data_IF_373665784355
#
_entry.id   IF_373665784355
#
_cell.length_a   1.000
_cell.length_b   1.000
_cell.length_c   1.000
_cell.angle_alpha   90.00
_cell.angle_beta   90.00
_cell.angle_gamma   90.00
#
_symmetry.space_group_name_H-M   'P 1'
#
loop_
_entity.id
_entity.type
_entity.pdbx_description
1 polymer ?
#
# COMPACT_ATOMS: atom_id res chain seq x y z
N UNK A 1 43.36 19.71 -4.91
CA UNK A 1 42.24 20.82 -3.85
C UNK A 1 41.15 19.94 -3.52
N UNK A 2 41.46 19.05 -2.29
CA UNK A 2 40.81 17.90 -1.71
C UNK A 2 39.84 18.64 -0.40
N UNK A 3 40.56 20.08 0.19
CA UNK A 3 40.23 20.55 1.68
C UNK A 3 39.00 21.74 1.35
N UNK A 4 38.38 21.69 0.23
CA UNK A 4 36.80 22.23 0.20
C UNK A 4 35.74 21.83 0.39
N UNK A 5 35.70 20.48 0.75
CA UNK A 5 34.52 19.18 1.05
C UNK A 5 34.54 18.89 2.47
N UNK A 6 35.49 18.84 3.18
CA UNK A 6 35.58 18.83 4.42
C UNK A 6 34.92 20.19 5.48
N UNK A 7 35.20 21.23 5.41
CA UNK A 7 34.73 22.81 5.90
C UNK A 7 33.06 22.78 6.25
N UNK A 8 32.52 22.39 4.83
CA UNK A 8 31.00 22.24 4.76
C UNK A 8 30.10 21.29 5.95
N UNK A 9 30.80 20.21 5.98
CA UNK A 9 29.89 19.19 7.15
C UNK A 9 30.14 19.78 8.35
N UNK A 10 31.21 20.80 8.81
CA UNK A 10 31.49 20.84 10.44
C UNK A 10 30.99 22.37 10.39
N UNK A 11 30.01 23.34 9.25
CA UNK A 11 28.96 24.30 9.96
C UNK A 11 28.37 24.14 10.49
N UNK A 12 27.89 24.58 11.50
CA UNK A 12 26.89 24.90 11.82
C UNK A 12 25.61 25.34 11.57
N UNK A 13 25.84 25.90 10.12
CA UNK A 13 24.45 25.66 8.92
C UNK A 13 24.42 24.28 8.47
N UNK A 14 25.37 23.66 8.69
CA UNK A 14 24.69 22.38 7.67
C UNK A 14 24.03 21.41 8.46
N UNK A 15 24.60 21.61 9.79
CA UNK A 15 24.17 20.20 11.14
C UNK A 15 22.83 21.23 11.57
N UNK A 16 22.56 22.46 11.04
CA UNK A 16 21.00 23.08 11.44
C UNK A 16 20.39 22.37 10.22
N UNK A 17 20.85 22.53 8.64
CA UNK A 17 20.13 21.81 7.84
C UNK A 17 19.70 20.85 8.40
N UNK A 18 20.75 19.40 8.82
CA UNK A 18 20.52 18.17 8.73
C UNK A 18 19.27 17.76 10.05
N UNK A 19 19.79 19.15 10.76
CA UNK A 19 18.27 18.79 12.19
C UNK A 19 17.02 19.34 11.76
N UNK A 20 17.32 20.34 10.82
CA UNK A 20 16.01 20.59 10.45
C UNK A 20 15.22 19.56 9.50
N UNK A 21 15.32 19.18 8.50
CA UNK A 21 15.62 18.06 7.65
C UNK A 21 14.84 16.62 8.42
N UNK A 22 15.34 16.23 9.56
CA UNK A 22 15.45 15.13 10.66
C UNK A 22 13.92 16.13 11.36
N UNK A 23 13.79 16.74 11.76
CA UNK A 23 12.50 17.58 12.35
C UNK A 23 11.36 17.60 11.36
N UNK A 24 11.60 17.61 9.75
CA UNK A 24 10.83 18.29 8.76
C UNK A 24 10.03 16.33 8.41
N UNK A 25 11.05 15.66 8.55
CA UNK A 25 10.90 14.10 8.24
C UNK A 25 9.96 13.28 9.37
N UNK A 26 10.52 13.83 10.73
CA UNK A 26 9.76 13.35 12.27
C UNK A 26 8.23 13.60 11.75
N UNK A 27 7.44 15.25 11.44
CA UNK A 27 6.72 15.28 10.97
C UNK A 27 5.54 14.72 9.59
N UNK A 28 6.26 14.21 8.94
CA UNK A 28 5.49 13.92 8.11
C UNK A 28 4.78 12.64 8.33
N UNK A 29 3.78 12.03 7.56
CA UNK A 29 2.37 10.62 7.48
C UNK A 29 3.34 9.64 6.79
N UNK A 30 4.01 8.63 7.51
CA UNK A 30 4.79 7.41 7.09
C UNK A 30 3.77 6.38 6.12
N UNK A 31 3.73 6.45 4.69
CA UNK A 31 2.32 6.00 3.64
C UNK A 31 3.13 4.79 3.14
N UNK A 32 2.58 3.53 3.34
CA UNK A 32 2.75 2.41 2.52
C UNK A 32 1.65 1.94 1.52
N UNK A 33 2.05 1.65 -0.26
CA UNK A 33 0.89 1.13 -0.79
C UNK A 33 1.41 -0.27 -0.86
N UNK A 34 0.63 -1.43 -0.29
CA UNK A 34 0.62 -2.31 -1.08
C UNK A 34 -0.23 -3.03 -2.02
N UNK A 35 0.13 -4.24 -2.34
CA UNK A 35 -0.38 -5.27 -3.27
C UNK A 35 -0.32 -6.34 -3.34
N UNK A 36 -1.61 -7.35 -2.83
CA UNK A 36 -1.92 -8.54 -3.01
C UNK A 36 -2.53 -9.51 -4.31
N UNK A 37 -3.28 -10.40 -4.29
CA UNK A 37 -3.45 -10.98 -5.19
C UNK A 37 -4.54 -10.54 -6.05
N UNK A 38 -4.10 -9.35 -7.48
CA UNK A 38 -4.72 -8.42 -8.37
C UNK A 38 -4.33 -8.44 -9.43
N UNK A 39 -4.45 -7.53 -10.27
CA UNK A 39 -4.25 -6.85 -12.03
C UNK A 39 -3.43 -5.42 -11.58
N UNK A 40 -3.11 -5.17 -10.30
CA UNK A 40 -2.28 -3.77 -10.22
C UNK A 40 -3.15 -2.33 -10.61
N UNK A 41 -4.24 -2.24 -10.88
CA UNK A 41 -5.07 -1.65 -11.72
C UNK A 41 -5.03 0.06 -10.93
N UNK A 42 -5.15 -0.50 -10.00
CA UNK A 42 -5.66 0.71 -8.50
C UNK A 42 -4.08 1.58 -8.61
N UNK A 43 -2.92 0.89 -7.76
CA UNK A 43 -1.56 0.97 -8.19
C UNK A 43 -0.67 2.03 -9.18
N UNK A 44 -0.69 1.26 -9.93
CA UNK A 44 -0.54 1.98 -11.60
C UNK A 44 -1.72 2.99 -11.92
N UNK A 45 -2.44 3.22 -11.75
CA UNK A 45 -3.62 4.20 -11.65
C UNK A 45 -3.29 5.87 -10.69
N UNK A 46 -3.25 5.55 -9.78
CA UNK A 46 -2.41 5.73 -8.79
C UNK A 46 -1.21 6.65 -9.30
N UNK A 47 -0.20 6.64 -9.97
CA UNK A 47 0.65 6.80 -10.75
C UNK A 47 0.46 8.22 -11.80
N UNK A 48 -0.84 8.11 -12.54
CA UNK A 48 -1.43 9.40 -12.84
C UNK A 48 -2.01 10.08 -11.97
N UNK A 49 -2.56 9.88 -10.71
CA UNK A 49 -2.96 10.95 -9.71
C UNK A 49 -1.48 11.86 -9.40
N UNK A 50 -0.40 11.38 -8.78
CA UNK A 50 0.81 11.41 -8.61
C UNK A 50 1.08 12.30 -9.80
N UNK A 51 1.10 12.63 -10.46
CA UNK A 51 1.11 13.49 -11.70
C UNK A 51 0.89 15.24 -11.17
N UNK A 52 -0.24 15.21 -10.62
CA UNK A 52 -0.78 16.18 -10.21
C UNK A 52 -0.45 16.63 -8.55
N UNK A 53 -0.43 15.61 -7.85
CA UNK A 53 -0.51 15.44 -6.71
C UNK A 53 0.40 15.61 -5.91
N UNK A 54 1.20 14.51 -5.82
CA UNK A 54 2.67 13.76 -5.50
C UNK A 54 3.73 15.34 -4.78
N UNK A 55 3.67 16.27 -5.71
CA UNK A 55 4.84 17.36 -4.67
C UNK A 55 4.23 17.67 -3.80
N UNK A 56 2.84 18.30 -3.63
CA UNK A 56 2.12 18.79 -2.48
C UNK A 56 2.11 17.56 -1.36
N UNK A 57 2.16 16.63 -1.24
CA UNK A 57 1.91 15.41 -1.02
C UNK A 57 2.92 14.99 0.12
N UNK A 58 4.28 15.39 -1.01
CA UNK A 58 5.51 14.68 -0.21
C UNK A 58 5.91 15.84 0.94
N UNK A 59 5.14 17.20 0.98
CA UNK A 59 5.50 17.88 1.97
C UNK A 59 5.21 17.44 3.57
N UNK A 60 3.77 16.47 3.36
CA UNK A 60 3.11 16.28 4.28
C UNK A 60 3.51 14.42 4.86
N UNK A 61 4.75 13.75 3.87
CA UNK A 61 4.64 12.46 3.98
C UNK A 61 5.54 12.45 3.49
N UNK A 62 5.88 10.76 4.38
CA UNK A 62 7.16 10.20 3.96
C UNK A 62 6.31 8.44 3.10
N UNK A 63 6.75 8.44 1.87
CA UNK A 63 6.35 7.42 1.18
C UNK A 63 7.48 6.07 1.31
N UNK A 64 6.79 5.59 2.74
CA UNK A 64 7.79 4.40 2.95
C UNK A 64 8.11 3.14 2.31
N UNK A 65 6.65 2.31 0.88
CA UNK A 65 6.95 1.15 0.31
C UNK A 65 5.93 1.63 -0.80
N UNK A 66 6.51 1.38 -2.12
CA UNK A 66 5.43 1.45 -3.07
C UNK A 66 6.36 0.92 -4.08
N UNK A 67 5.71 -0.22 -4.23
CA UNK A 67 6.37 -1.62 -5.32
C UNK A 67 6.90 -0.68 -6.76
N UNK A 68 5.84 0.24 -7.09
CA UNK A 68 5.97 0.44 -8.77
C UNK A 68 7.45 2.05 -8.23
N UNK A 69 7.75 2.79 -6.95
CA UNK A 69 8.36 3.62 -6.73
C UNK A 69 9.45 3.79 -5.90
N UNK A 70 9.35 2.81 -4.66
CA UNK A 70 10.31 2.66 -3.79
C UNK A 70 10.33 1.21 -2.88
N UNK A 71 11.21 0.47 -3.24
CA UNK A 71 11.67 -0.81 -2.16
C UNK A 71 12.32 -0.64 -1.17
N UNK A 72 11.55 -0.12 -0.43
CA UNK A 72 12.43 -0.25 1.51
C UNK A 72 10.88 -1.23 2.22
N UNK A 73 12.43 -2.03 2.61
CA UNK A 73 10.99 -3.46 2.90
C UNK A 73 10.88 -3.67 4.21
N UNK A 74 10.76 -2.41 4.91
CA UNK A 74 10.52 -2.85 6.59
C UNK A 74 8.79 -1.81 6.73
N UNK A 75 7.79 -2.51 7.17
CA UNK A 75 6.67 -2.56 7.15
C UNK A 75 6.69 -2.37 9.04
N UNK A 76 6.55 -1.02 9.29
CA UNK A 76 7.16 -0.68 10.33
C UNK A 76 6.04 1.00 10.51
N UNK A 77 5.54 1.14 11.73
CA UNK A 77 5.24 2.40 12.46
C UNK A 77 4.48 3.10 11.05
N UNK A 78 3.62 2.85 9.83
CA UNK A 78 2.86 3.32 9.28
C UNK A 78 1.83 3.92 10.19
N UNK A 79 1.88 5.32 9.46
CA UNK A 79 0.55 6.38 9.77
C UNK A 79 -1.14 5.69 8.85
N UNK A 80 -0.72 5.48 7.57
CA UNK A 80 -1.41 5.07 6.95
C UNK A 80 -1.07 3.33 5.73
N UNK A 81 -1.52 2.73 5.50
CA UNK A 81 -1.30 1.92 4.54
C UNK A 81 -2.58 1.89 3.71
N UNK A 82 -2.56 2.05 2.04
CA UNK A 82 -3.06 1.70 1.46
C UNK A 82 -2.75 0.49 0.70
N UNK A 83 -3.99 -0.70 0.38
CA UNK A 83 -3.54 -1.87 0.27
C UNK A 83 -5.00 -2.37 -0.81
N UNK A 84 -4.06 -2.52 -2.17
CA UNK A 84 -5.11 -3.01 -3.26
C UNK A 84 -5.23 -4.70 -3.49
N UNK A 85 -5.84 -5.20 -3.92
CA UNK A 85 -5.86 -6.82 -3.93
C UNK A 85 -6.15 -7.74 -3.21
N UNK A 86 -6.91 -8.91 -3.43
CA UNK A 86 -7.44 -10.31 -2.88
C UNK A 86 -6.57 -11.05 -1.87
N UNK A 87 -6.94 -11.16 -1.12
CA UNK A 87 -5.90 -12.44 0.37
C UNK A 87 -6.49 -13.96 -0.70
N UNK A 88 -5.99 -14.55 -1.46
CA UNK A 88 -5.90 -15.67 -1.73
C UNK A 88 -5.14 -16.82 -1.39
N UNK A 89 -4.16 -16.76 -0.70
CA UNK A 89 -3.29 -17.84 -0.32
C UNK A 89 -3.15 -16.91 1.55
N UNK A 90 -2.36 -18.48 1.92
CA UNK A 90 -2.07 -17.83 3.58
C UNK A 90 -0.88 -17.10 3.34
N UNK A 91 -0.07 -17.05 2.19
CA UNK A 91 1.06 -15.90 2.49
C UNK A 91 0.59 -14.88 2.24
N UNK A 92 -0.81 -14.17 1.73
CA UNK A 92 -1.59 -12.88 1.34
C UNK A 92 -2.10 -12.45 2.86
N UNK A 93 -2.48 -13.46 3.45
CA UNK A 93 -2.91 -13.79 4.74
C UNK A 93 -2.26 -13.08 5.91
N UNK A 94 -0.85 -13.67 5.91
CA UNK A 94 0.19 -12.96 6.74
C UNK A 94 0.73 -12.36 6.34
N UNK A 95 0.40 -11.66 5.00
CA UNK A 95 1.21 -10.59 4.64
C UNK A 95 0.21 -9.57 5.36
N UNK A 96 -1.36 -9.61 4.98
CA UNK A 96 -2.23 -8.64 5.22
C UNK A 96 -2.45 -8.20 6.71
N UNK A 97 -2.07 -8.77 7.57
CA UNK A 97 -2.05 -9.39 9.13
C UNK A 97 -1.19 -8.44 9.78
N UNK A 98 0.13 -8.79 8.63
CA UNK A 98 1.38 -8.23 9.17
C UNK A 98 1.27 -6.31 9.03
N UNK A 99 0.69 -5.90 7.37
CA UNK A 99 0.54 -4.75 7.30
C UNK A 99 -0.06 -4.14 8.28
N UNK A 100 -1.75 -4.49 8.99
CA UNK A 100 -2.38 -4.41 9.62
C UNK A 100 -2.00 -3.80 10.74
N UNK A 101 -1.27 -4.93 11.48
CA UNK A 101 -0.52 -4.74 12.76
C UNK A 101 0.88 -3.83 12.83
N UNK A 102 1.17 -3.26 11.76
CA UNK A 102 1.92 -2.38 11.94
C UNK A 102 1.86 -0.67 10.93
N UNK A 103 0.41 -0.69 11.28
CA UNK A 103 -0.29 0.17 10.58
C UNK A 103 -1.17 0.87 11.45
N UNK A 104 -1.39 2.61 11.46
CA UNK A 104 -2.47 2.67 12.07
C UNK A 104 -3.96 3.21 11.39
N UNK A 105 -4.03 3.17 10.65
CA UNK A 105 -5.06 3.45 9.39
C UNK A 105 -4.99 2.16 8.40
N UNK A 106 -5.25 1.62 7.84
CA UNK A 106 -6.03 0.92 6.91
C UNK A 106 -6.66 1.09 5.99
N UNK A 107 -6.76 1.42 4.60
CA UNK A 107 -7.61 2.01 3.86
C UNK A 107 -7.38 0.55 2.54
N UNK A 108 -8.45 0.19 2.22
CA UNK A 108 -8.92 -0.95 1.37
C UNK A 108 -9.44 -0.20 -0.26
N UNK A 109 -8.49 -0.13 -1.02
CA UNK A 109 -8.13 0.44 -2.03
C UNK A 109 -8.15 -0.55 -3.45
N UNK A 110 -9.77 -0.45 -4.07
CA UNK A 110 -10.53 -0.61 -5.59
C UNK A 110 -11.88 -1.86 -4.68
N UNK A 111 -12.20 -2.27 -5.88
CA UNK A 111 -13.10 -3.47 -5.70
C UNK A 111 -12.80 -4.55 -5.71
N UNK A 112 -11.47 -4.88 -5.68
CA UNK A 112 -10.94 -6.04 -5.21
C UNK A 112 -10.38 -6.49 -4.12
N UNK A 113 -9.98 -5.45 -3.22
CA UNK A 113 -9.65 -5.39 -1.30
C UNK A 113 -10.97 -5.26 -0.88
N UNK A 114 -12.06 -4.66 -1.18
CA UNK A 114 -13.65 -3.99 -0.67
C UNK A 114 -14.37 -5.42 -1.05
N UNK A 115 -14.33 -6.27 -1.97
CA UNK A 115 -15.71 -7.43 -2.28
C UNK A 115 -15.12 -8.84 -2.98
N UNK A 116 -13.31 -8.84 -2.79
CA UNK A 116 -12.84 -10.03 -3.78
C UNK A 116 -12.78 -9.96 -4.83
N UNK A 117 -13.96 -9.54 -5.85
CA UNK A 117 -13.94 -9.21 -7.07
C UNK A 117 -13.77 -7.85 -7.77
N UNK A 118 -12.70 -8.45 -9.25
CA UNK A 118 -13.36 -9.69 -9.95
C UNK A 118 -12.12 -11.28 -9.51
N UNK A 119 -10.85 -10.54 -8.95
CA UNK A 119 -9.96 -11.24 -8.93
C UNK A 119 -10.51 -12.93 -8.48
N UNK A 120 -11.13 -12.81 -7.40
CA UNK A 120 -11.85 -13.93 -6.57
C UNK A 120 -13.10 -14.51 -7.48
N UNK A 121 -13.42 -14.50 -8.79
CA UNK A 121 -14.25 -15.03 -9.13
C UNK A 121 -14.54 -16.59 -9.16
N UNK A 122 -13.19 -17.32 -8.52
CA UNK A 122 -13.66 -18.98 -8.40
C UNK A 122 -14.36 -18.62 -6.97
N UNK A 123 -14.84 -18.37 -6.57
CA UNK A 123 -15.61 -18.04 -5.28
C UNK A 123 -17.18 -18.78 -6.01
N UNK A 124 -17.27 -17.86 -7.46
CA UNK A 124 -18.87 -18.72 -7.88
C UNK A 124 -18.65 -19.79 -8.96
N UNK A 125 -17.25 -20.84 -8.59
CA UNK A 125 -17.73 -21.78 -9.57
C UNK A 125 -18.17 -23.02 -8.93
N UNK A 126 -18.86 -23.22 -9.79
CA UNK A 126 -19.55 -24.76 -9.17
C UNK A 126 -18.89 -26.10 -8.95
N UNK A 127 -19.16 -27.13 -8.83
CA UNK A 127 -18.16 -28.73 -8.34
C UNK A 127 -17.54 -28.64 -9.39
N UNK A 128 -17.56 -28.84 -10.28
CA UNK A 128 -17.02 -29.65 -11.83
C UNK A 128 -15.90 -28.28 -11.97
N UNK A 129 -16.21 -27.23 -11.98
CA UNK A 129 -15.07 -26.08 -12.11
C UNK A 129 -13.90 -26.01 -10.70
N UNK A 130 -14.69 -26.47 -9.79
CA UNK A 130 -13.74 -26.26 -8.30
C UNK A 130 -12.45 -27.52 -8.79
N UNK A 131 -13.39 -28.92 -8.96
CA UNK A 131 -12.28 -29.83 -9.36
C UNK A 131 -11.51 -29.60 -10.26
N UNK A 132 -11.51 -29.19 -11.42
CA UNK A 132 -10.44 -28.99 -12.82
C UNK A 132 -9.53 -27.97 -11.97
N UNK A 133 -9.82 -26.84 -11.43
CA UNK A 133 -8.72 -26.40 -10.52
C UNK A 133 -8.08 -26.50 -9.20
N UNK A 134 -8.55 -27.88 -8.96
CA UNK A 134 -8.27 -28.05 -7.75
C UNK A 134 -6.57 -28.45 -7.61
N UNK A 135 -5.72 -29.18 -8.26
CA UNK A 135 -4.64 -29.28 -8.60
C UNK A 135 -3.76 -28.20 -8.16
N UNK A 136 -4.14 -27.00 -8.87
CA UNK A 136 -3.46 -25.64 -9.04
C UNK A 136 -3.93 -25.18 -7.75
N UNK A 137 -5.16 -24.99 -6.74
CA UNK A 137 -5.11 -24.58 -5.98
C UNK A 137 -4.16 -25.17 -4.73
N UNK A 138 -3.91 -26.49 -4.68
CA UNK A 138 -3.49 -27.20 -3.78
C UNK A 138 -1.60 -26.97 -4.06
N UNK A 139 -1.44 -27.00 -5.41
CA UNK A 139 -0.07 -27.09 -6.32
C UNK A 139 0.94 -25.03 -5.20
N UNK A 140 -0.25 -24.45 -5.15
CA UNK A 140 -0.11 -22.95 -4.78
C UNK A 140 -0.35 -23.37 -3.17
N UNK A 141 -0.70 -23.88 -2.61
CA UNK A 141 -1.62 -23.25 -1.31
C UNK A 141 -2.28 -22.29 -1.06
N UNK A 142 -3.37 -21.92 -2.01
CA UNK A 142 -4.62 -21.07 -1.97
C UNK A 142 -5.29 -21.93 -0.68
N UNK A 143 -6.42 -20.63 -0.33
CA UNK A 143 -7.45 -20.87 0.60
C UNK A 143 -8.61 -21.60 -0.25
N UNK A 144 -9.45 -22.17 0.34
CA UNK A 144 -10.21 -22.78 -0.15
C UNK A 144 -11.39 -21.27 -1.25
N UNK A 145 -11.54 -20.48 -0.07
CA UNK A 145 -12.29 -19.42 -0.81
C UNK A 145 -11.19 -17.34 -0.49
N UNK A 146 -11.31 -16.89 -2.22
CA UNK A 146 -10.61 -15.64 -1.94
C UNK A 146 -11.43 -15.07 -1.82
N UNK A 147 -10.49 -14.16 -0.36
CA UNK A 147 -11.40 -13.09 0.67
C UNK A 147 -10.93 -11.76 0.31
N UNK A 148 -12.30 -10.79 0.64
CA UNK A 148 -11.87 -9.12 1.03
C UNK A 148 -11.08 -9.02 1.85
N UNK A 149 -10.49 -7.79 2.19
CA UNK A 149 -9.58 -7.68 3.28
C UNK A 149 -10.48 -7.53 4.46
N UNK A 150 -11.39 -7.04 4.66
CA UNK A 150 -12.14 -6.72 5.88
C UNK A 150 -12.88 -8.38 6.28
N UNK A 151 -12.61 -9.05 5.51
CA UNK A 151 -13.13 -10.13 6.23
C UNK A 151 -11.91 -11.05 6.99
N UNK A 152 -10.30 -10.68 6.93
CA UNK A 152 -9.38 -10.69 7.37
C UNK A 152 -8.70 -9.97 8.61
N UNK A 153 -9.04 -8.64 8.32
CA UNK A 153 -8.11 -7.57 8.96
C UNK A 153 -9.29 -6.43 9.00
N UNK A 154 -9.06 -5.79 10.33
CA UNK A 154 -9.59 -4.46 10.17
C UNK A 154 -9.64 -3.64 9.44
N UNK A 155 -10.68 -3.25 8.55
CA UNK A 155 -9.98 -1.94 7.14
C UNK A 155 -10.80 -0.76 7.88
N UNK A 156 -10.17 0.24 8.09
CA UNK A 156 -10.69 1.99 8.68
C UNK A 156 -10.94 2.66 7.67
N UNK A 157 -10.72 2.65 6.31
CA UNK A 157 -11.73 3.23 5.32
C UNK A 157 -11.76 2.66 3.85
N UNK A 158 -12.75 3.05 2.79
CA UNK A 158 -12.54 2.39 1.43
C UNK A 158 -12.93 3.04 0.54
N UNK A 159 -11.53 2.62 -0.44
CA UNK A 159 -11.93 3.78 -2.37
C UNK A 159 -12.49 2.88 -2.96
N UNK A 160 -13.36 3.11 -3.40
CA UNK A 160 -14.33 1.92 -4.70
C UNK A 160 -14.06 2.30 -5.90
N UNK A 161 -13.87 1.12 -6.84
CA UNK A 161 -13.34 1.45 -8.08
C UNK A 161 -12.89 0.54 -8.77
N UNK A 162 -12.91 0.04 -9.91
CA UNK A 162 -11.14 -0.89 -10.51
C UNK A 162 -11.40 -0.47 -12.03
N UNK A 163 -10.30 0.42 -11.80
CA UNK A 163 -9.35 0.89 -11.17
C UNK A 163 -10.36 2.25 -10.55
N UNK A 164 -9.63 2.56 -9.01
CA UNK A 164 -9.78 3.45 -8.33
C UNK A 164 -10.64 4.66 -8.58
N UNK A 165 -11.60 5.20 -8.27
CA UNK A 165 -12.36 6.38 -8.32
C UNK A 165 -10.91 7.80 -8.21
N UNK A 166 -10.64 8.68 -8.91
CA UNK A 166 -9.82 9.55 -8.59
C UNK A 166 -10.49 10.12 -7.44
N UNK A 167 -11.17 11.08 -7.93
CA UNK A 167 -12.28 12.69 -6.43
C UNK A 167 -12.28 11.89 -5.43
N UNK A 168 -13.20 10.44 -5.15
CA UNK A 168 -12.90 9.47 -3.93
C UNK A 168 -11.15 9.27 -3.20
N UNK A 169 -10.44 8.96 -4.19
CA UNK A 169 -9.35 8.52 -3.58
C UNK A 169 -8.27 10.34 -3.37
N UNK A 170 -8.73 11.16 -3.75
CA UNK A 170 -8.54 12.13 -3.04
C UNK A 170 -9.24 12.36 -1.98
N UNK A 171 -10.13 12.83 -1.77
CA UNK A 171 -11.11 12.53 -0.42
C UNK A 171 -10.85 12.09 0.99
N UNK A 172 -10.73 10.00 0.31
CA UNK A 172 -10.23 10.01 1.29
C UNK A 172 -8.78 9.62 1.80
N UNK A 173 -7.30 9.55 0.98
CA UNK A 173 -6.51 9.99 1.27
C UNK A 173 -6.07 11.18 2.18
N UNK A 174 -6.66 12.48 1.57
CA UNK A 174 -5.96 13.55 1.97
C UNK A 174 -7.01 13.97 3.45
N UNK A 175 -8.06 13.18 3.87
CA UNK A 175 -8.55 13.38 5.04
C UNK A 175 -7.62 12.62 6.49
N UNK A 176 -6.59 11.74 5.56
CA UNK A 176 -5.47 11.24 7.09
C UNK A 176 -3.92 11.58 6.14
N UNK A 177 -3.78 12.38 5.97
CA UNK A 177 -2.65 13.52 5.13
C UNK A 177 -2.32 14.54 5.74
#
# INVERSE_FOLDING_TARGET
MPETKNRLSQSGLYQKIQQSEGLRKANKKRIGIFSLTCDEGCSIYLTEIFNQKLIFWLEKMELVYFLSLKDKTEIKDLDVALVEGVVTSQKDKEEIEKIRANTKILIAMGTCAMTSQPSGQRNNFGPDQLEEIKSHLEKYNFLPKALALKEVVKVDDEIPGCPINKAKFIEVFEKYL
#
